data_IF_711332290412
#
_entry.id   IF_711332290412
#
_cell.length_a   1.000
_cell.length_b   1.000
_cell.length_c   1.000
_cell.angle_alpha   90.00
_cell.angle_beta   90.00
_cell.angle_gamma   90.00
#
_symmetry.space_group_name_H-M   'P 1'
#
loop_
_entity.id
_entity.type
_entity.pdbx_description
1 polymer ?
#
# COMPACT_ATOMS: atom_id res chain seq x y z
N UNK A 1 -36.17 -43.74 -8.32
CA UNK A 1 -35.13 -42.94 -6.97
C UNK A 1 -35.43 -41.60 -7.90
N UNK A 2 -34.73 -40.65 -6.96
CA UNK A 2 -34.78 -38.48 -7.76
C UNK A 2 -33.12 -38.53 -7.03
N UNK A 3 -33.05 -37.92 -7.89
CA UNK A 3 -31.73 -37.54 -8.43
C UNK A 3 -31.24 -35.87 -8.32
N UNK A 4 -30.73 -35.16 -8.52
CA UNK A 4 -30.51 -33.75 -7.96
C UNK A 4 -29.33 -33.59 -9.01
N UNK A 5 -29.53 -33.04 -10.27
CA UNK A 5 -28.93 -32.56 -12.21
C UNK A 5 -28.74 -30.87 -11.58
N UNK A 6 -27.78 -30.52 -11.88
CA UNK A 6 -27.11 -29.45 -11.57
C UNK A 6 -26.37 -28.72 -12.74
N UNK A 7 -26.91 -27.83 -13.58
CA UNK A 7 -26.18 -27.54 -14.47
C UNK A 7 -25.63 -25.84 -14.70
N UNK A 8 -24.61 -25.44 -14.31
CA UNK A 8 -24.65 -24.01 -13.93
C UNK A 8 -25.14 -23.57 -12.54
N UNK A 9 -25.28 -22.70 -12.57
CA UNK A 9 -26.60 -21.97 -11.65
C UNK A 9 -27.88 -22.72 -11.72
N UNK A 10 -28.36 -23.43 -12.32
CA UNK A 10 -30.12 -24.20 -12.36
C UNK A 10 -29.55 -25.71 -11.52
N UNK A 11 -30.72 -25.86 -11.25
CA UNK A 11 -30.63 -27.35 -10.48
C UNK A 11 -31.85 -27.75 -10.81
N UNK A 12 -32.51 -28.94 -10.96
CA UNK A 12 -33.94 -29.48 -11.39
C UNK A 12 -33.26 -30.82 -10.71
N UNK A 13 -34.97 -31.49 -10.40
CA UNK A 13 -34.87 -32.80 -10.47
C UNK A 13 -35.00 -33.81 -11.51
N UNK A 14 -34.74 -35.01 -11.16
CA UNK A 14 -35.11 -36.04 -11.95
C UNK A 14 -35.62 -37.36 -11.70
N UNK A 15 -36.87 -37.64 -11.90
CA UNK A 15 -36.78 -39.61 -11.67
C UNK A 15 -36.46 -40.44 -12.22
N UNK A 16 -35.44 -41.63 -12.02
CA UNK A 16 -35.39 -42.26 -12.27
C UNK A 16 -35.78 -43.55 -11.92
N UNK A 17 -36.05 -44.23 -13.42
CA UNK A 17 -36.91 -45.54 -13.21
C UNK A 17 -37.45 -45.83 -14.27
N UNK A 18 -38.43 -47.36 -14.31
CA UNK A 18 -39.28 -47.55 -15.61
C UNK A 18 -40.51 -47.31 -15.62
N UNK A 19 -40.73 -46.57 -15.14
CA UNK A 19 -42.06 -46.27 -15.03
C UNK A 19 -42.41 -44.91 -15.99
N UNK A 20 -43.98 -44.14 -16.44
CA UNK A 20 -44.08 -43.41 -17.19
C UNK A 20 -43.85 -42.04 -16.62
N UNK A 21 -42.66 -40.95 -17.44
CA UNK A 21 -42.10 -39.94 -16.91
C UNK A 21 -40.72 -39.78 -16.37
N UNK A 22 -40.31 -41.17 -15.88
CA UNK A 22 -39.10 -41.30 -15.64
C UNK A 22 -37.59 -42.02 -16.81
N UNK A 23 -36.68 -42.05 -16.52
CA UNK A 23 -35.34 -41.51 -17.51
C UNK A 23 -34.89 -43.12 -16.79
N UNK A 24 -34.27 -43.57 -18.31
CA UNK A 24 -33.87 -45.17 -17.57
C UNK A 24 -32.41 -45.55 -18.17
N UNK A 25 -32.38 -44.56 -18.69
CA UNK A 25 -30.74 -44.61 -20.12
C UNK A 25 -30.07 -43.36 -19.43
N UNK A 26 -28.76 -43.42 -20.13
CA UNK A 26 -27.97 -42.04 -20.24
C UNK A 26 -28.28 -41.23 -21.13
N UNK A 27 -28.93 -41.82 -22.05
CA UNK A 27 -29.15 -40.94 -23.88
C UNK A 27 -30.46 -40.48 -23.20
N UNK A 28 -31.58 -40.64 -22.75
CA UNK A 28 -32.92 -39.78 -22.24
C UNK A 28 -32.78 -38.68 -21.13
N UNK A 29 -31.39 -38.98 -20.60
CA UNK A 29 -30.78 -38.04 -19.36
C UNK A 29 -30.50 -37.27 -19.71
N UNK A 30 -29.59 -36.99 -21.47
CA UNK A 30 -29.07 -36.08 -21.45
C UNK A 30 -29.77 -35.52 -22.66
N UNK A 31 -31.01 -36.18 -22.97
CA UNK A 31 -32.05 -35.51 -23.87
C UNK A 31 -32.79 -34.41 -23.28
N UNK A 32 -33.25 -34.92 -21.65
CA UNK A 32 -34.03 -34.26 -20.40
C UNK A 32 -33.41 -33.22 -20.15
N UNK A 33 -31.57 -33.05 -19.78
CA UNK A 33 -31.27 -32.30 -19.80
C UNK A 33 -30.99 -30.86 -20.60
N UNK A 34 -30.98 -31.89 -22.18
CA UNK A 34 -30.80 -30.54 -23.03
C UNK A 34 -32.17 -29.93 -23.75
N UNK A 35 -33.19 -30.14 -23.17
CA UNK A 35 -34.81 -29.62 -22.99
C UNK A 35 -34.70 -28.47 -21.95
N UNK A 36 -34.14 -29.28 -21.18
CA UNK A 36 -34.37 -27.87 -19.49
C UNK A 36 -33.04 -27.16 -19.53
N UNK A 37 -32.00 -27.44 -20.11
CA UNK A 37 -30.88 -26.58 -20.28
C UNK A 37 -30.39 -25.82 -21.15
N UNK A 38 -30.92 -26.25 -22.42
CA UNK A 38 -30.41 -25.91 -23.42
C UNK A 38 -28.91 -26.12 -24.04
N UNK A 39 -28.76 -27.43 -23.58
CA UNK A 39 -27.27 -27.49 -23.69
C UNK A 39 -27.34 -28.56 -25.10
N UNK A 40 -26.59 -28.89 -25.90
CA UNK A 40 -26.29 -29.75 -26.99
C UNK A 40 -25.83 -31.12 -26.20
N UNK A 41 -26.40 -31.96 -26.67
CA UNK A 41 -26.58 -33.30 -25.76
C UNK A 41 -24.87 -33.99 -26.16
N UNK A 42 -24.46 -33.90 -27.46
CA UNK A 42 -22.99 -33.62 -28.51
C UNK A 42 -21.90 -33.79 -27.09
N UNK A 43 -22.12 -32.47 -26.70
CA UNK A 43 -20.87 -31.80 -25.93
C UNK A 43 -21.59 -31.56 -24.04
N UNK A 44 -22.21 -32.86 -23.43
CA UNK A 44 -22.55 -32.60 -22.34
C UNK A 44 -21.40 -33.76 -21.68
N UNK A 45 -20.95 -33.42 -21.06
CA UNK A 45 -20.07 -34.10 -20.05
C UNK A 45 -20.97 -34.00 -18.78
N UNK A 46 -21.06 -35.37 -18.09
CA UNK A 46 -22.34 -35.60 -16.83
C UNK A 46 -20.73 -36.37 -15.40
N UNK A 47 -20.83 -35.28 -14.93
CA UNK A 47 -20.23 -35.56 -13.32
C UNK A 47 -20.76 -36.12 -12.29
N UNK A 48 -20.97 -37.59 -12.02
CA UNK A 48 -21.50 -38.13 -10.66
C UNK A 48 -20.00 -38.60 -9.11
N UNK A 49 -20.02 -37.94 -8.92
CA UNK A 49 -19.25 -38.03 -7.25
C UNK A 49 -17.63 -37.57 -7.57
N UNK A 50 -17.10 -36.70 -8.09
CA UNK A 50 -16.44 -36.40 -8.58
C UNK A 50 -15.44 -37.37 -10.21
N UNK A 51 -16.06 -37.92 -10.72
CA UNK A 51 -16.05 -38.89 -11.74
C UNK A 51 -16.88 -38.36 -13.43
N UNK A 52 -15.78 -38.15 -13.78
CA UNK A 52 -17.22 -38.19 -15.49
C UNK A 52 -17.15 -39.77 -15.55
N UNK A 53 -18.57 -39.48 -16.13
CA UNK A 53 -19.29 -40.42 -16.72
C UNK A 53 -19.39 -40.24 -18.36
N UNK A 54 -18.43 -41.69 -18.24
CA UNK A 54 -18.46 -41.99 -19.71
C UNK A 54 -19.05 -43.24 -20.61
N UNK A 55 -20.06 -43.49 -21.03
CA UNK A 55 -21.02 -44.03 -21.77
C UNK A 55 -21.72 -43.35 -22.79
N UNK A 56 -22.34 -45.12 -23.47
CA UNK A 56 -23.11 -44.47 -24.82
C UNK A 56 -24.65 -44.63 -24.37
N UNK A 57 -25.46 -43.88 -25.52
CA UNK A 57 -26.56 -43.62 -24.93
C UNK A 57 -27.46 -44.59 -24.00
N UNK A 58 -27.00 -45.78 -24.85
CA UNK A 58 -27.82 -47.02 -24.27
C UNK A 58 -27.46 -47.87 -22.92
N UNK A 59 -26.87 -46.64 -22.12
CA UNK A 59 -25.98 -47.63 -21.02
C UNK A 59 -27.37 -46.81 -19.76
N UNK A 60 -27.32 -48.10 -19.06
CA UNK A 60 -28.53 -47.90 -17.84
C UNK A 60 -28.21 -47.33 -16.84
N UNK A 61 -28.73 -46.26 -16.75
CA UNK A 61 -28.64 -45.64 -15.25
C UNK A 61 -28.50 -46.26 -13.72
N UNK A 62 -28.99 -47.25 -13.95
CA UNK A 62 -29.15 -48.02 -12.65
C UNK A 62 -27.60 -48.76 -12.25
N UNK A 63 -27.43 -49.16 -13.59
CA UNK A 63 -25.66 -49.50 -13.42
C UNK A 63 -24.57 -48.25 -13.01
N UNK A 64 -25.05 -47.22 -12.97
CA UNK A 64 -24.17 -46.27 -12.55
C UNK A 64 -24.49 -45.99 -10.98
N UNK A 65 -24.59 -46.62 -10.56
CA UNK A 65 -24.79 -46.80 -8.90
C UNK A 65 -25.12 -45.80 -8.25
N UNK A 66 -26.59 -44.83 -8.45
CA UNK A 66 -27.00 -43.90 -8.41
C UNK A 66 -28.01 -43.98 -7.24
N UNK A 67 -27.79 -42.81 -6.08
CA UNK A 67 -28.46 -43.69 -4.93
C UNK A 67 -29.59 -41.91 -5.19
N UNK A 68 -30.70 -42.95 -4.23
CA UNK A 68 -31.75 -41.11 -4.25
C UNK A 68 -30.76 -40.26 -3.52
N UNK A 69 -31.34 -38.96 -3.97
CA UNK A 69 -31.05 -37.61 -3.27
C UNK A 69 -29.29 -37.46 -4.15
N UNK A 70 -28.74 -38.03 -5.05
CA UNK A 70 -27.69 -37.99 -4.85
C UNK A 70 -27.84 -36.59 -6.18
N UNK A 71 -26.43 -36.18 -6.28
CA UNK A 71 -25.95 -34.89 -7.17
C UNK A 71 -25.40 -34.96 -8.19
N UNK A 72 -26.05 -34.67 -9.56
CA UNK A 72 -25.72 -35.14 -10.60
C UNK A 72 -25.44 -33.67 -11.18
N UNK A 73 -23.53 -33.24 -11.81
CA UNK A 73 -23.52 -32.07 -12.32
C UNK A 73 -23.39 -32.26 -13.77
N UNK A 74 -23.85 -31.29 -14.80
CA UNK A 74 -23.88 -31.85 -16.13
C UNK A 74 -23.29 -30.35 -16.69
N UNK A 75 -21.97 -30.46 -17.22
CA UNK A 75 -21.74 -29.20 -17.90
C UNK A 75 -21.69 -29.15 -19.34
N UNK A 76 -21.93 -28.26 -20.04
CA UNK A 76 -21.73 -28.13 -21.64
C UNK A 76 -21.66 -27.09 -22.18
N UNK A 77 -21.55 -27.02 -23.48
CA UNK A 77 -21.73 -25.50 -24.05
C UNK A 77 -23.61 -25.22 -24.41
N UNK A 78 -23.77 -24.47 -24.11
CA UNK A 78 -25.28 -23.96 -24.39
C UNK A 78 -25.04 -24.28 -26.31
N UNK A 79 -26.29 -24.67 -26.78
CA UNK A 79 -26.47 -25.26 -27.91
C UNK A 79 -26.53 -23.36 -28.71
N UNK A 80 -27.41 -22.53 -28.33
CA UNK A 80 -27.05 -21.30 -28.60
C UNK A 80 -25.62 -20.25 -28.24
N UNK A 81 -24.98 -21.14 -29.40
CA UNK A 81 -23.63 -20.29 -29.53
C UNK A 81 -23.83 -18.94 -29.67
N UNK A 82 -22.71 -17.67 -29.37
CA UNK A 82 -22.81 -16.71 -29.04
C UNK A 82 -22.24 -16.25 -30.47
N UNK A 83 -22.03 -17.04 -31.35
CA UNK A 83 -20.83 -16.75 -32.60
C UNK A 83 -21.75 -16.69 -33.57
N UNK A 84 -23.26 -17.43 -33.34
CA UNK A 84 -24.21 -16.69 -34.52
C UNK A 84 -24.85 -15.61 -34.16
N UNK A 85 -25.07 -14.90 -33.40
CA UNK A 85 -25.41 -13.82 -33.25
C UNK A 85 -24.91 -12.82 -33.87
N UNK A 86 -25.67 -12.13 -34.93
CA UNK A 86 -25.35 -10.64 -35.68
C UNK A 86 -24.61 -9.85 -35.01
N UNK A 87 -24.93 -9.44 -33.78
CA UNK A 87 -24.89 -8.16 -33.05
C UNK A 87 -23.71 -8.60 -32.17
N UNK A 88 -23.25 -9.91 -31.70
CA UNK A 88 -22.12 -10.32 -31.19
C UNK A 88 -20.84 -10.30 -32.22
N UNK A 89 -21.23 -10.80 -33.28
CA UNK A 89 -20.18 -10.88 -34.71
C UNK A 89 -19.94 -9.17 -35.29
N UNK A 90 -20.88 -8.81 -35.41
CA UNK A 90 -20.73 -7.05 -35.00
C UNK A 90 -19.92 -6.51 -34.17
N UNK A 91 -19.98 -6.71 -33.15
CA UNK A 91 -19.27 -6.41 -31.69
C UNK A 91 -18.12 -6.88 -32.07
N UNK A 92 -17.71 -7.73 -32.25
CA UNK A 92 -16.34 -8.98 -32.55
C UNK A 92 -15.71 -8.08 -33.39
N UNK A 93 -16.42 -7.51 -34.92
CA UNK A 93 -15.75 -6.83 -35.89
C UNK A 93 -15.16 -5.78 -35.31
N UNK A 94 -16.18 -4.97 -34.70
CA UNK A 94 -15.90 -3.55 -34.62
C UNK A 94 -14.91 -3.60 -32.90
N UNK A 95 -14.14 -3.97 -32.47
CA UNK A 95 -13.42 -4.49 -31.52
C UNK A 95 -12.12 -4.96 -32.16
N UNK A 96 -11.74 -5.76 -33.06
CA UNK A 96 -10.86 -5.79 -33.93
C UNK A 96 -10.47 -4.78 -34.74
N UNK A 97 -11.45 -3.90 -35.21
CA UNK A 97 -11.14 -2.87 -35.82
C UNK A 97 -10.98 -1.63 -34.95
N UNK A 98 -11.70 -1.15 -34.14
CA UNK A 98 -10.99 0.24 -33.46
C UNK A 98 -10.43 0.09 -32.02
N UNK A 99 -10.48 -1.34 -31.90
CA UNK A 99 -10.41 -1.77 -30.13
C UNK A 99 -8.83 -2.31 -30.17
N UNK A 100 -8.55 -3.02 -31.42
CA UNK A 100 -6.79 -3.87 -31.20
C UNK A 100 -5.93 -2.58 -31.40
N UNK A 101 -6.07 -1.34 -32.04
CA UNK A 101 -5.06 -1.02 -31.91
C UNK A 101 -4.54 -0.02 -30.38
N UNK A 102 -5.95 0.60 -29.52
CA UNK A 102 -6.01 0.61 -28.20
C UNK A 102 -5.49 -0.03 -27.23
N UNK A 103 -5.58 -1.62 -28.03
CA UNK A 103 -4.91 -2.86 -26.97
C UNK A 103 -3.74 -2.68 -26.52
N UNK A 104 -3.10 -2.33 -28.25
CA UNK A 104 -1.29 -2.70 -28.67
C UNK A 104 -1.13 -1.45 -27.39
N UNK A 105 -1.79 0.04 -27.45
CA UNK A 105 -1.27 0.70 -27.09
C UNK A 105 -0.91 0.98 -25.19
N UNK A 106 -2.17 0.27 -24.96
CA UNK A 106 -2.27 -0.05 -23.59
C UNK A 106 -1.29 -1.37 -23.08
N UNK A 107 -0.76 -2.07 -23.97
CA UNK A 107 0.34 -3.32 -23.47
C UNK A 107 1.69 -2.45 -23.69
N UNK A 108 1.81 -1.34 -24.54
CA UNK A 108 3.26 -0.95 -24.45
C UNK A 108 3.25 0.11 -23.23
N UNK A 109 1.78 1.02 -22.91
CA UNK A 109 1.85 1.84 -21.79
C UNK A 109 1.93 0.84 -20.40
N UNK A 110 1.80 -0.51 -20.22
CA UNK A 110 1.84 -1.30 -19.02
C UNK A 110 2.98 -1.57 -18.96
N UNK A 111 4.09 -1.87 -20.44
CA UNK A 111 5.04 -2.51 -20.21
C UNK A 111 6.07 -1.21 -19.64
N UNK A 112 5.67 0.16 -20.22
CA UNK A 112 6.37 0.74 -19.24
C UNK A 112 6.35 1.27 -18.21
N UNK A 113 5.09 1.15 -17.63
CA UNK A 113 4.80 1.14 -16.18
C UNK A 113 5.27 0.30 -15.62
N UNK A 114 5.47 -0.77 -16.12
CA UNK A 114 6.05 -1.61 -15.11
C UNK A 114 7.67 -1.58 -15.10
N UNK A 115 8.57 -1.10 -16.15
CA UNK A 115 9.76 -0.86 -15.94
C UNK A 115 9.83 0.39 -14.94
N UNK A 116 9.12 1.43 -15.16
CA UNK A 116 9.04 2.54 -14.22
C UNK A 116 9.09 1.88 -12.85
N UNK A 117 8.38 1.29 -12.29
CA UNK A 117 8.01 0.62 -11.10
C UNK A 117 8.88 0.06 -10.69
N UNK A 118 9.79 -0.90 -11.20
CA UNK A 118 10.75 -1.78 -11.07
C UNK A 118 12.34 -0.92 -10.74
N UNK A 119 12.30 -0.16 -11.47
CA UNK A 119 13.33 1.04 -11.70
C UNK A 119 12.97 1.75 -10.30
N UNK A 120 11.98 2.71 -10.15
CA UNK A 120 11.54 3.25 -8.71
C UNK A 120 11.53 2.35 -7.33
N UNK A 121 11.73 0.76 -7.80
CA UNK A 121 11.49 -0.29 -6.13
C UNK A 121 13.18 -0.70 -6.00
N UNK A 122 13.71 0.12 -7.22
CA UNK A 122 15.50 -0.66 -6.75
C UNK A 122 16.46 0.49 -6.00
N UNK A 123 15.52 1.51 -5.95
CA UNK A 123 16.24 2.64 -5.41
C UNK A 123 17.20 3.71 -6.01
N UNK A 124 17.13 3.00 -7.20
CA UNK A 124 18.30 4.00 -8.32
C UNK A 124 17.94 5.40 -7.98
N UNK A 125 16.84 6.02 -7.72
CA UNK A 125 16.83 7.92 -8.16
C UNK A 125 17.21 8.30 -6.85
N UNK A 126 17.27 7.86 -5.53
CA UNK A 126 17.53 8.59 -4.48
C UNK A 126 19.02 8.03 -3.80
N UNK A 127 20.27 7.71 -4.77
CA UNK A 127 21.24 8.25 -4.32
C UNK A 127 21.59 9.92 -4.88
N UNK A 128 21.23 10.53 -3.12
CA UNK A 128 21.95 11.61 -3.20
C UNK A 128 23.14 11.44 -3.60
N UNK A 129 23.80 12.09 -4.99
CA UNK A 129 25.17 12.07 -4.94
C UNK A 129 25.78 13.23 -4.20
N UNK A 130 26.14 13.24 -3.21
CA UNK A 130 27.48 13.90 -2.21
C UNK A 130 28.58 13.51 -3.39
N UNK A 131 29.34 14.86 -4.06
CA UNK A 131 30.70 14.54 -4.24
C UNK A 131 31.52 13.74 -4.17
N UNK A 132 31.46 12.34 -4.73
CA UNK A 132 33.23 11.70 -4.21
C UNK A 132 33.85 11.17 -5.27
N UNK A 133 34.38 12.68 -5.87
CA UNK A 133 35.82 11.64 -6.60
C UNK A 133 36.76 11.29 -5.58
N UNK A 134 37.21 9.96 -5.50
CA UNK A 134 38.54 9.21 -4.62
C UNK A 134 38.59 7.76 -5.15
N UNK A 135 39.88 7.93 -5.45
CA UNK A 135 40.57 6.89 -6.25
C UNK A 135 40.66 5.39 -5.53
N UNK A 136 40.64 4.36 -6.63
CA UNK A 136 40.91 3.12 -6.00
C UNK A 136 42.54 2.93 -5.35
N UNK A 137 43.06 2.96 -4.86
CA UNK A 137 43.78 2.33 -3.93
C UNK A 137 43.96 2.99 -2.58
N UNK A 138 43.73 1.69 -2.19
CA UNK A 138 44.69 1.50 -0.63
C UNK A 138 43.94 0.25 0.13
N UNK A 139 44.31 -1.34 -0.15
CA UNK A 139 44.62 -2.08 1.40
C UNK A 139 44.05 -2.08 2.26
N UNK A 140 43.24 -2.49 2.68
CA UNK A 140 42.83 -2.14 4.41
C UNK A 140 44.35 -3.42 4.89
N UNK A 141 44.18 -2.47 5.94
CA UNK A 141 45.00 -3.60 7.44
C UNK A 141 44.04 -3.83 8.27
N UNK A 142 44.41 -4.85 9.09
CA UNK A 142 43.43 -5.55 10.02
C UNK A 142 43.65 -4.72 10.97
N UNK A 143 42.30 -4.84 12.03
CA UNK A 143 42.08 -4.09 13.62
C UNK A 143 42.75 -4.62 14.71
N UNK A 144 43.78 -3.88 14.54
CA UNK A 144 44.51 -3.96 16.04
C UNK A 144 43.87 -3.23 16.95
N UNK A 145 43.64 -3.96 18.53
CA UNK A 145 43.89 -3.28 20.03
C UNK A 145 44.89 -2.84 20.11
N UNK A 146 44.54 -1.35 20.35
CA UNK A 146 45.71 -0.48 20.76
C UNK A 146 44.79 0.59 21.75
N UNK A 147 45.32 0.60 22.84
CA UNK A 147 44.20 1.21 23.86
C UNK A 147 44.36 3.33 23.36
N UNK A 148 42.83 3.48 23.29
CA UNK A 148 42.40 4.41 22.94
C UNK A 148 42.92 5.41 25.09
N UNK A 149 43.82 6.41 24.33
CA UNK A 149 43.84 7.55 25.71
C UNK A 149 42.60 8.25 26.36
N UNK A 150 42.10 8.34 27.00
CA UNK A 150 40.95 8.48 27.54
C UNK A 150 41.59 10.54 28.09
N UNK A 151 41.23 11.20 26.59
CA UNK A 151 40.48 12.33 26.95
C UNK A 151 39.16 12.77 27.37
N UNK A 152 39.02 13.20 28.85
CA UNK A 152 37.87 13.85 29.31
C UNK A 152 36.86 14.74 28.58
N UNK A 153 36.42 14.17 27.31
CA UNK A 153 35.51 14.85 26.59
C UNK A 153 34.04 14.58 26.83
N UNK A 154 33.54 13.77 28.08
CA UNK A 154 31.97 13.36 28.33
C UNK A 154 31.07 14.17 28.77
N UNK A 155 30.99 15.60 28.29
CA UNK A 155 29.99 16.51 28.74
C UNK A 155 28.56 16.80 27.72
N UNK A 156 28.83 16.73 26.81
CA UNK A 156 28.18 16.79 25.75
C UNK A 156 27.00 15.99 25.42
N UNK A 157 27.91 15.02 25.16
CA UNK A 157 26.86 13.48 24.40
C UNK A 157 25.96 12.73 25.38
N UNK A 158 26.37 13.00 26.90
CA UNK A 158 25.09 12.67 27.70
C UNK A 158 23.80 13.71 28.38
N UNK A 159 24.38 14.73 27.61
CA UNK A 159 23.53 16.43 27.60
C UNK A 159 22.39 15.73 26.26
N UNK A 160 22.27 15.50 25.41
CA UNK A 160 21.45 14.82 24.09
C UNK A 160 21.07 13.99 24.73
N UNK A 161 21.49 12.89 24.98
CA UNK A 161 20.26 11.97 25.33
C UNK A 161 19.98 12.24 26.46
N UNK A 162 20.16 13.19 27.38
CA UNK A 162 19.26 13.68 28.69
C UNK A 162 18.18 14.37 28.17
N UNK A 163 18.19 15.26 26.84
CA UNK A 163 17.70 15.49 26.25
C UNK A 163 16.19 15.05 25.60
N UNK A 164 16.70 13.85 24.86
CA UNK A 164 15.76 13.37 24.26
C UNK A 164 14.82 12.64 24.96
N UNK A 165 15.15 11.79 25.88
CA UNK A 165 15.20 11.14 27.08
C UNK A 165 13.68 12.14 28.19
N UNK A 166 14.05 13.06 28.57
CA UNK A 166 13.15 14.36 29.24
C UNK A 166 11.76 14.52 28.25
N UNK A 167 12.30 14.88 26.92
CA UNK A 167 11.41 14.93 25.98
C UNK A 167 9.95 13.82 25.79
N UNK A 168 11.05 12.87 25.77
CA UNK A 168 10.03 11.49 25.51
C UNK A 168 9.25 11.49 26.95
N UNK A 169 9.66 11.87 28.10
CA UNK A 169 8.79 11.68 29.09
C UNK A 169 7.81 13.04 29.52
N UNK A 170 8.09 13.49 28.69
CA UNK A 170 7.07 14.81 28.66
C UNK A 170 6.02 14.80 27.57
N UNK A 171 6.41 13.69 26.62
CA UNK A 171 5.12 13.30 25.89
C UNK A 171 4.15 12.33 26.06
N UNK A 172 5.17 10.87 26.97
CA UNK A 172 4.28 10.18 27.32
C UNK A 172 3.23 10.52 28.95
N UNK A 173 3.93 11.80 29.86
CA UNK A 173 3.01 12.23 31.10
C UNK A 173 2.22 13.38 30.28
N UNK A 174 2.19 13.59 29.14
CA UNK A 174 1.56 14.46 28.28
C UNK A 174 1.33 16.14 29.31
N UNK A 175 2.72 16.30 28.95
CA UNK A 175 3.26 17.58 30.09
C UNK A 175 3.49 18.66 28.92
N UNK A 176 2.70 19.65 28.48
CA UNK A 176 2.50 20.33 27.03
C UNK A 176 4.16 21.75 27.16
N UNK A 177 3.67 22.04 28.84
CA UNK A 177 4.73 23.16 28.85
C UNK A 177 6.39 22.39 29.13
N UNK A 178 6.46 21.05 29.73
CA UNK A 178 7.87 20.65 29.40
C UNK A 178 8.25 20.05 28.20
N UNK A 179 7.07 19.91 27.25
CA UNK A 179 7.47 19.32 25.74
C UNK A 179 8.65 20.26 25.05
N UNK A 180 7.67 21.36 25.09
CA UNK A 180 7.92 22.61 24.27
C UNK A 180 9.54 23.22 24.84
N UNK A 181 9.55 23.42 26.06
CA UNK A 181 10.90 23.76 26.97
C UNK A 181 11.60 22.29 26.12
N UNK A 182 11.67 21.64 26.31
CA UNK A 182 12.84 20.47 26.26
C UNK A 182 12.73 20.31 24.21
N UNK A 183 11.83 20.38 23.39
CA UNK A 183 11.95 20.45 22.33
C UNK A 183 12.53 21.77 21.80
N UNK A 184 12.85 23.04 22.61
CA UNK A 184 13.47 23.69 21.99
C UNK A 184 14.87 23.81 22.45
N UNK A 185 15.48 23.51 23.82
CA UNK A 185 16.57 22.74 24.24
C UNK A 185 17.29 21.96 23.07
N UNK A 186 16.27 21.03 22.96
CA UNK A 186 17.21 19.57 21.74
C UNK A 186 17.02 20.62 20.58
N UNK A 187 16.45 21.04 20.09
CA UNK A 187 16.61 22.18 18.62
C UNK A 187 17.98 22.91 18.79
N UNK A 188 18.30 23.43 19.77
CA UNK A 188 19.60 24.66 19.97
C UNK A 188 20.94 23.10 20.04
N UNK A 189 20.42 22.36 20.56
CA UNK A 189 21.56 21.12 21.15
C UNK A 189 21.82 20.57 19.28
N UNK A 190 20.75 20.12 18.44
CA UNK A 190 21.25 19.30 17.70
C UNK A 190 21.54 19.95 16.24
N UNK A 191 21.44 21.58 16.43
CA UNK A 191 22.12 22.52 15.44
C UNK A 191 23.54 22.69 16.21
N UNK A 192 23.89 22.25 17.16
CA UNK A 192 25.29 21.88 17.08
C UNK A 192 25.98 20.69 16.15
N UNK A 193 27.66 20.43 16.40
CA UNK A 193 27.96 19.58 15.95
C UNK A 193 28.12 17.91 16.94
N UNK A 194 27.24 17.55 17.87
CA UNK A 194 26.67 16.84 18.56
C UNK A 194 26.73 15.66 17.66
N UNK A 195 27.42 14.60 18.04
CA UNK A 195 27.45 12.91 17.46
C UNK A 195 25.88 12.35 18.72
N UNK A 196 24.95 11.99 17.65
CA UNK A 196 23.75 11.28 18.30
C UNK A 196 24.35 9.72 18.24
N UNK A 197 25.21 8.98 17.69
CA UNK A 197 25.78 7.95 17.80
C UNK A 197 25.27 7.43 19.29
N UNK A 198 25.96 7.85 20.70
CA UNK A 198 25.94 7.18 22.09
C UNK A 198 24.44 7.20 22.43
N UNK A 199 23.19 8.41 21.47
CA UNK A 199 21.83 8.33 21.71
C UNK A 199 21.41 7.35 21.26
N UNK A 200 21.76 7.53 20.03
CA UNK A 200 21.03 5.61 19.24
C UNK A 200 21.53 4.76 19.50
N UNK A 201 22.55 4.14 20.24
CA UNK A 201 22.92 3.13 21.13
C UNK A 201 22.53 2.75 22.53
N UNK A 202 21.99 3.82 22.80
CA UNK A 202 21.12 3.79 24.18
C UNK A 202 19.42 3.48 23.42
N UNK A 203 18.74 3.67 22.86
CA UNK A 203 17.47 3.40 21.89
C UNK A 203 17.79 1.69 21.47
N UNK A 204 18.66 1.35 21.50
CA UNK A 204 18.90 0.07 20.53
C UNK A 204 19.82 -1.11 21.52
N UNK A 205 20.36 -0.63 22.60
CA UNK A 205 21.21 -1.56 23.53
C UNK A 205 20.07 -2.44 23.76
N UNK A 206 20.47 -3.91 24.12
CA UNK A 206 19.85 -5.31 24.51
C UNK A 206 19.61 -4.35 26.30
N UNK A 207 18.51 -4.48 26.71
CA UNK A 207 17.66 -4.49 27.42
C UNK A 207 18.67 -5.07 28.89
N UNK A 208 18.75 -4.36 29.45
CA UNK A 208 19.39 -4.97 31.14
C UNK A 208 17.76 -5.07 31.78
N UNK A 209 17.68 -6.22 32.34
CA UNK A 209 16.79 -6.55 33.05
C UNK A 209 15.47 -5.92 33.47
N UNK A 210 15.57 -4.83 33.99
CA UNK A 210 14.54 -3.85 34.56
C UNK A 210 14.31 -3.03 34.04
N UNK A 211 15.15 -2.26 32.47
CA UNK A 211 14.59 -1.35 32.30
C UNK A 211 13.29 -1.24 31.12
N UNK A 212 12.77 -0.38 30.88
CA UNK A 212 11.26 -0.40 30.12
C UNK A 212 12.04 -0.33 28.73
N UNK A 213 10.97 -0.74 27.48
CA UNK A 213 12.14 -0.70 26.61
C UNK A 213 11.76 0.61 25.62
N UNK A 214 12.99 0.90 26.13
CA UNK A 214 13.41 2.57 25.49
C UNK A 214 12.69 3.24 24.23
N UNK A 215 12.86 1.72 22.72
CA UNK A 215 12.22 2.07 21.63
C UNK A 215 10.61 2.23 21.70
N UNK A 216 10.00 1.84 22.51
CA UNK A 216 8.60 1.47 23.12
C UNK A 216 7.93 2.60 23.19
N UNK A 217 8.89 3.38 24.76
CA UNK A 217 8.64 4.81 25.13
C UNK A 217 8.97 5.78 23.93
N UNK A 218 9.74 5.59 23.23
CA UNK A 218 9.69 6.85 22.06
C UNK A 218 8.89 6.64 21.22
N UNK A 219 8.86 5.55 20.58
CA UNK A 219 7.05 5.32 19.92
C UNK A 219 5.83 5.29 20.69
N UNK A 220 5.80 5.70 21.57
CA UNK A 220 4.51 6.01 22.79
C UNK A 220 4.68 7.14 22.67
N UNK A 221 5.64 7.75 22.79
CA UNK A 221 6.26 9.56 22.98
C UNK A 221 5.57 9.89 21.60
N UNK A 222 5.75 9.50 20.24
CA UNK A 222 5.52 9.76 18.97
C UNK A 222 3.75 9.74 18.78
N UNK A 223 3.05 8.45 19.61
CA UNK A 223 1.87 8.51 19.53
C UNK A 223 0.95 9.70 20.46
N UNK A 224 1.96 10.28 21.95
CA UNK A 224 1.03 11.02 22.67
C UNK A 224 1.40 12.50 22.85
N UNK A 225 2.32 12.91 21.59
CA UNK A 225 2.90 14.00 20.99
C UNK A 225 1.53 14.86 20.36
N UNK A 226 1.30 16.17 21.33
CA UNK A 226 0.55 16.96 20.92
C UNK A 226 1.42 17.99 20.40
N UNK A 227 2.45 19.15 20.22
CA UNK A 227 2.88 19.39 20.09
C UNK A 227 3.67 19.44 18.63
N UNK A 228 3.35 20.08 17.24
CA UNK A 228 3.94 19.66 16.04
C UNK A 228 5.76 20.01 15.56
N UNK A 229 6.26 20.90 16.47
CA UNK A 229 7.60 20.72 16.93
C UNK A 229 8.24 19.38 17.75
N UNK A 230 7.71 19.45 18.74
CA UNK A 230 8.11 18.21 19.15
C UNK A 230 7.71 16.51 18.36
N UNK A 231 7.25 16.90 17.75
CA UNK A 231 6.49 15.59 17.04
C UNK A 231 7.50 15.46 15.83
N UNK A 232 7.69 16.80 15.49
CA UNK A 232 8.67 17.27 14.14
C UNK A 232 10.35 16.55 14.92
N UNK A 233 10.65 16.71 15.97
CA UNK A 233 12.25 16.33 16.40
C UNK A 233 11.97 15.06 16.62
N UNK A 234 10.89 14.89 17.10
CA UNK A 234 11.07 12.57 17.88
C UNK A 234 10.90 12.40 16.15
N UNK A 235 10.51 12.73 15.10
CA UNK A 235 9.91 11.75 13.74
C UNK A 235 11.43 12.53 12.91
N UNK A 236 12.30 13.11 13.10
CA UNK A 236 13.62 13.59 12.70
C UNK A 236 14.77 12.35 13.01
N UNK A 237 14.62 12.21 14.67
CA UNK A 237 15.40 11.60 15.55
C UNK A 237 15.42 9.90 14.97
N UNK A 238 13.99 9.83 14.67
CA UNK A 238 13.44 8.36 14.55
C UNK A 238 14.28 8.40 12.45
N UNK A 239 13.89 8.97 12.03
CA UNK A 239 14.56 9.18 10.97
C UNK A 239 16.06 8.81 10.77
N UNK A 240 16.90 9.41 11.21
CA UNK A 240 18.54 10.01 11.38
C UNK A 240 18.58 8.43 12.08
N UNK A 241 17.91 7.83 13.39
CA UNK A 241 17.95 6.42 13.65
C UNK A 241 18.10 5.70 12.53
N UNK A 242 17.23 5.47 11.83
CA UNK A 242 17.11 4.34 10.61
C UNK A 242 18.28 4.63 9.27
N UNK A 243 18.46 6.31 9.30
CA UNK A 243 19.54 6.75 7.63
C UNK A 243 21.03 6.32 8.11
N UNK A 244 21.27 6.75 9.24
CA UNK A 244 22.65 6.79 9.78
C UNK A 244 23.62 5.75 9.73
N UNK A 245 25.02 5.66 9.13
CA UNK A 245 25.85 4.41 9.62
C UNK A 245 25.84 3.42 8.21
N UNK A 246 26.27 2.29 8.35
CA UNK A 246 26.56 1.41 7.47
C UNK A 246 24.95 0.67 7.59
N UNK A 247 24.87 -0.09 6.17
CA UNK A 247 23.67 -0.64 5.71
C UNK A 247 23.28 -1.71 6.51
N UNK A 248 24.03 -2.60 7.29
CA UNK A 248 23.73 -3.15 8.13
C UNK A 248 23.05 -2.96 9.44
N UNK A 249 24.25 -2.14 9.64
CA UNK A 249 23.84 -1.27 10.98
C UNK A 249 21.77 -0.94 10.89
N UNK A 250 21.79 -0.23 9.63
CA UNK A 250 20.48 0.78 9.02
C UNK A 250 19.71 -0.54 9.63
N UNK A 251 19.69 -1.49 8.36
CA UNK A 251 18.78 -2.92 8.43
C UNK A 251 18.49 -3.57 9.99
N UNK A 252 19.19 -3.93 10.98
CA UNK A 252 19.20 -4.01 11.98
C UNK A 252 18.64 -3.24 12.88
N UNK A 253 18.61 -2.26 13.08
CA UNK A 253 17.65 -1.01 13.63
C UNK A 253 16.13 -0.90 13.15
N UNK A 254 16.30 -0.94 11.45
CA UNK A 254 14.87 -1.07 11.11
C UNK A 254 14.35 -2.05 11.59
N UNK A 255 14.41 -3.80 11.50
CA UNK A 255 14.09 -4.51 11.86
C UNK A 255 13.74 -4.63 13.51
N UNK A 256 14.56 -3.83 14.57
CA UNK A 256 14.27 -3.98 15.40
C UNK A 256 12.95 -2.92 15.79
N UNK A 257 12.70 -1.05 15.10
CA UNK A 257 11.66 -0.70 15.30
C UNK A 257 10.48 -1.87 14.66
N UNK A 258 10.11 -2.68 13.47
CA UNK A 258 9.32 -3.39 12.99
C UNK A 258 8.78 -4.13 14.27
N UNK A 259 9.85 -5.05 15.29
CA UNK A 259 9.37 -5.87 16.00
C UNK A 259 8.75 -4.85 17.49
N UNK A 260 9.48 -3.36 17.52
CA UNK A 260 8.78 -2.31 18.59
C UNK A 260 7.57 -2.47 18.09
N UNK A 261 6.51 -2.61 16.90
CA UNK A 261 5.43 -1.95 16.46
C UNK A 261 5.13 -0.62 15.89
N UNK A 262 6.40 0.04 15.64
CA UNK A 262 6.54 1.88 14.95
C UNK A 262 5.68 1.49 13.60
N UNK A 263 5.61 0.27 13.03
CA UNK A 263 4.67 0.81 11.78
C UNK A 263 3.30 1.61 12.55
N UNK A 264 2.59 0.45 13.20
CA UNK A 264 1.19 0.95 13.54
C UNK A 264 1.32 1.84 14.30
N UNK A 265 2.38 2.17 15.22
CA UNK A 265 2.71 3.31 15.84
C UNK A 265 2.23 4.98 15.29
N UNK A 266 2.98 4.84 14.18
CA UNK A 266 3.14 5.76 12.99
C UNK A 266 2.00 5.91 12.05
N UNK A 267 1.08 5.35 11.87
CA UNK A 267 -0.24 4.83 11.21
C UNK A 267 -1.26 5.30 12.53
N UNK A 268 -0.99 5.17 13.41
CA UNK A 268 -1.98 5.74 14.28
C UNK A 268 -1.87 7.29 14.36
N UNK A 269 -0.94 7.82 14.68
CA UNK A 269 -0.48 8.95 14.46
C UNK A 269 -0.31 9.91 13.31
N UNK A 270 -0.54 9.04 12.32
CA UNK A 270 -0.69 9.85 11.07
C UNK A 270 -2.47 9.92 10.56
N UNK A 271 -2.96 8.87 11.28
CA UNK A 271 -4.69 8.99 11.36
C UNK A 271 -5.26 10.39 12.05
N UNK A 272 -4.40 10.52 13.67
CA UNK A 272 -4.90 11.55 14.04
C UNK A 272 -4.74 12.66 13.42
N UNK A 273 -3.64 12.90 13.08
CA UNK A 273 -3.27 14.47 12.20
C UNK A 273 -4.22 14.34 10.59
N UNK A 274 -4.66 13.48 10.41
CA UNK A 274 -5.22 13.40 9.28
C UNK A 274 -6.64 13.83 9.31
N UNK A 275 -7.37 13.66 10.30
CA UNK A 275 -8.59 13.66 11.16
C UNK A 275 -8.48 15.48 11.53
N UNK A 276 -7.22 15.92 11.57
CA UNK A 276 -7.14 17.23 12.64
C UNK A 276 -6.84 18.34 11.29
N UNK A 277 -6.05 17.57 10.67
CA UNK A 277 -5.59 18.62 9.21
C UNK A 277 -7.13 19.06 8.55
N UNK A 278 -8.00 18.51 8.27
CA UNK A 278 -9.64 18.14 7.92
C UNK A 278 -10.44 19.09 8.67
N UNK A 279 -9.97 19.14 10.07
CA UNK A 279 -11.16 20.53 11.00
C UNK A 279 -9.99 21.63 11.08
N UNK A 280 -8.88 21.95 10.57
CA UNK A 280 -8.00 23.18 10.83
C UNK A 280 -8.41 24.19 9.56
N UNK A 281 -8.50 23.31 7.90
CA UNK A 281 -8.73 23.60 6.92
C UNK A 281 -10.23 24.45 6.83
N UNK A 282 -11.43 24.54 7.66
CA UNK A 282 -12.53 25.00 8.13
C UNK A 282 -12.60 26.27 8.85
N UNK A 283 -11.43 26.32 9.50
CA UNK A 283 -11.39 27.57 10.03
C UNK A 283 -10.20 29.08 10.24
N UNK A 284 -9.82 28.54 8.73
CA UNK A 284 -8.67 29.65 8.48
C UNK A 284 -9.16 30.89 8.42
N UNK A 285 -8.84 31.87 9.28
CA UNK A 285 -9.22 33.38 9.18
C UNK A 285 -8.54 34.81 9.63
N UNK A 286 -7.21 34.02 9.78
CA UNK A 286 -6.20 35.16 10.41
C UNK A 286 -4.92 34.51 9.81
N UNK A 287 -3.77 35.77 9.98
CA UNK A 287 -2.29 35.56 9.62
C UNK A 287 -1.27 34.98 10.54
N UNK A 288 -1.84 34.70 11.88
CA UNK A 288 -0.82 34.15 12.65
C UNK A 288 -1.02 32.17 12.85
N UNK A 289 -1.94 31.86 11.69
CA UNK A 289 -2.65 30.81 11.62
C UNK A 289 -1.41 30.40 10.62
N UNK A 290 -1.15 31.03 9.86
CA UNK A 290 0.33 30.57 8.71
C UNK A 290 1.19 29.88 9.17
N UNK A 291 1.57 30.31 10.15
CA UNK A 291 2.94 30.21 10.53
C UNK A 291 3.47 28.71 11.00
N UNK A 292 1.87 28.50 12.06
CA UNK A 292 1.69 27.49 12.45
C UNK A 292 0.95 26.09 11.68
N UNK A 293 0.40 26.44 10.47
CA UNK A 293 0.12 25.74 9.31
C UNK A 293 0.97 24.98 8.80
N UNK A 294 2.15 25.63 8.66
CA UNK A 294 3.45 25.66 7.85
C UNK A 294 4.39 24.43 8.70
N UNK A 295 4.39 25.06 9.83
CA UNK A 295 5.06 23.74 10.82
C UNK A 295 3.92 22.76 10.87
N UNK A 296 2.77 22.78 10.98
CA UNK A 296 2.07 21.51 11.21
C UNK A 296 1.94 20.42 9.71
N UNK A 297 1.89 21.18 8.96
CA UNK A 297 1.80 20.08 7.34
C UNK A 297 3.73 19.86 6.84
N UNK A 298 4.61 20.31 7.90
CA UNK A 298 5.42 19.60 7.46
C UNK A 298 6.25 18.63 8.96
N UNK A 299 5.01 18.71 9.88
CA UNK A 299 4.79 17.47 10.68
C UNK A 299 4.35 16.48 10.08
N UNK A 300 3.30 16.74 9.41
CA UNK A 300 2.51 15.53 8.87
C UNK A 300 3.08 14.69 7.79
N UNK A 301 4.33 16.03 6.81
CA UNK A 301 5.43 15.29 6.14
C UNK A 301 5.83 13.69 6.64
N UNK A 302 6.67 14.63 7.97
CA UNK A 302 7.65 14.08 8.45
C UNK A 302 7.13 12.62 8.86
N UNK A 303 6.33 12.67 9.85
CA UNK A 303 5.47 11.21 9.94
C UNK A 303 5.13 10.48 8.63
N UNK A 304 4.42 10.83 7.71
CA UNK A 304 4.15 10.26 6.29
C UNK A 304 5.39 9.30 5.83
N UNK A 305 6.39 10.33 5.60
CA UNK A 305 7.59 9.56 5.38
C UNK A 305 8.17 8.79 6.37
N UNK A 306 8.23 8.67 7.77
CA UNK A 306 8.32 7.49 8.77
C UNK A 306 7.82 6.25 7.81
N UNK A 307 6.49 6.66 8.13
CA UNK A 307 5.66 5.56 7.62
C UNK A 307 6.31 5.18 6.57
N UNK A 308 6.34 5.41 5.67
CA UNK A 308 6.58 4.63 4.20
C UNK A 308 8.32 4.26 4.36
N UNK A 309 9.35 4.82 5.53
CA UNK A 309 10.66 4.78 5.42
C UNK A 309 10.52 3.28 6.46
N UNK A 310 9.66 3.25 7.27
CA UNK A 310 9.65 2.13 8.47
C UNK A 310 8.75 0.69 7.88
N UNK A 311 7.34 1.44 6.91
CA UNK A 311 6.42 0.30 6.80
C UNK A 311 6.34 -0.07 4.86
N UNK A 312 7.34 0.53 4.33
CA UNK A 312 7.50 -0.29 2.79
C UNK A 312 7.08 -1.57 2.39
N UNK A 313 6.91 -2.39 3.41
CA UNK A 313 6.77 -3.80 2.97
C UNK A 313 4.94 -3.99 2.86
N UNK A 314 5.06 -4.99 2.06
CA UNK A 314 3.14 -5.29 1.67
C UNK A 314 2.48 -5.54 2.74
N UNK A 315 3.40 -6.42 4.25
CA UNK A 315 2.47 -6.97 5.19
C UNK A 315 1.94 -5.85 5.84
N UNK A 316 3.18 -4.36 5.79
CA UNK A 316 2.33 -3.25 6.40
C UNK A 316 1.59 -2.63 5.95
N UNK A 317 0.98 -2.70 4.67
CA UNK A 317 -0.64 -2.45 4.09
C UNK A 317 -1.10 -2.52 4.86
N UNK A 318 -1.42 -4.20 5.18
CA UNK A 318 -2.65 -4.63 5.81
C UNK A 318 -2.94 -3.97 7.30
N UNK A 319 -1.80 -3.34 7.52
CA UNK A 319 -1.89 -2.68 9.43
C UNK A 319 -2.58 -1.33 9.18
N UNK A 320 -2.33 -0.44 7.83
CA UNK A 320 -3.06 0.99 7.45
C UNK A 320 -4.47 0.48 7.62
N UNK A 321 -5.11 -0.87 6.94
CA UNK A 321 -6.30 -0.59 6.74
C UNK A 321 -6.80 -1.53 7.63
N UNK A 322 -6.67 -1.97 9.25
CA UNK A 322 -7.13 -2.63 10.18
C UNK A 322 -7.48 -1.01 10.77
N UNK A 323 -6.95 0.29 10.63
CA UNK A 323 -7.33 1.41 11.14
C UNK A 323 -8.68 1.82 10.32
N UNK A 324 -9.63 1.56 11.16
CA UNK A 324 -10.86 2.06 10.58
C UNK A 324 -10.91 3.44 10.49
N UNK A 325 -11.58 3.79 9.21
CA UNK A 325 -11.23 5.59 8.09
C UNK A 325 -9.81 5.58 8.21
N UNK A 326 -8.82 4.89 7.85
CA UNK A 326 -7.64 5.60 7.57
C UNK A 326 -7.61 5.74 5.90
N UNK A 327 -7.80 4.96 5.26
CA UNK A 327 -7.84 5.04 3.87
C UNK A 327 -8.95 6.78 3.50
N UNK A 328 -10.25 6.75 4.29
CA UNK A 328 -11.45 7.31 4.10
C UNK A 328 -10.19 8.60 4.54
N UNK A 329 -9.48 9.17 5.05
CA UNK A 329 -9.38 10.06 5.97
C UNK A 329 -7.80 10.27 5.05
N UNK A 330 -7.40 9.51 4.50
CA UNK A 330 -5.56 9.89 3.34
C UNK A 330 -6.13 10.46 1.87
N UNK A 331 -7.90 10.12 1.63
CA UNK A 331 -8.22 10.14 0.44
C UNK A 331 -8.96 12.02 0.31
N UNK A 332 -9.51 11.92 2.01
CA UNK A 332 -9.56 13.38 1.71
C UNK A 332 -8.82 14.23 1.73
N UNK A 333 -8.02 14.22 2.69
CA UNK A 333 -6.17 14.94 2.42
C UNK A 333 -5.97 15.36 0.95
N UNK A 334 -5.87 14.15 0.78
CA UNK A 334 -5.17 14.65 -1.40
C UNK A 334 -6.12 15.05 -1.85
N UNK A 335 -7.63 15.15 -1.22
CA UNK A 335 -8.32 15.62 -2.33
C UNK A 335 -8.70 17.16 -2.14
N UNK A 336 -7.94 17.66 -0.90
CA UNK A 336 -7.61 18.79 -0.15
C UNK A 336 -6.59 19.52 -0.37
N UNK A 337 -5.67 18.92 -0.71
CA UNK A 337 -4.29 19.31 -0.94
C UNK A 337 -4.62 20.12 -2.22
N UNK A 338 -3.86 21.22 -2.41
CA UNK A 338 -3.80 21.67 -3.75
C UNK A 338 -2.49 22.14 -4.27
N UNK A 339 -1.42 21.87 -3.68
CA UNK A 339 -0.34 21.67 -4.35
C UNK A 339 0.74 22.88 -4.70
N UNK A 340 -0.03 23.88 -4.31
CA UNK A 340 0.45 25.12 -4.30
C UNK A 340 1.55 25.84 -4.27
N UNK A 341 2.32 25.15 -3.22
CA UNK A 341 3.68 25.05 -2.11
C UNK A 341 4.33 23.65 -2.62
N UNK A 342 5.92 23.83 -2.56
CA UNK A 342 6.80 22.87 -2.14
C UNK A 342 6.89 22.14 -1.41
N UNK A 343 6.22 22.37 -0.47
CA UNK A 343 5.83 21.67 0.87
C UNK A 343 4.41 20.90 0.82
N UNK A 344 3.76 21.07 0.48
CA UNK A 344 1.98 20.67 0.18
C UNK A 344 2.53 19.77 -1.06
N UNK A 345 3.38 20.29 -2.08
CA UNK A 345 3.25 19.40 -3.03
C UNK A 345 4.20 18.04 -2.35
N UNK A 346 5.42 18.22 -1.71
CA UNK A 346 5.68 16.38 -1.34
C UNK A 346 5.09 16.09 -0.41
N UNK A 347 4.36 16.22 0.48
CA UNK A 347 3.31 16.01 0.94
C UNK A 347 2.52 15.07 0.84
N UNK A 348 1.47 15.55 -0.41
CA UNK A 348 0.80 15.24 -1.62
C UNK A 348 1.36 13.53 -2.31
N UNK A 349 2.72 14.17 -2.71
CA UNK A 349 3.78 12.66 -3.17
C UNK A 349 3.45 11.89 -1.62
N UNK A 350 3.81 11.77 -1.11
CA UNK A 350 4.22 11.01 0.09
C UNK A 350 2.91 10.52 0.35
N UNK A 351 1.53 11.30 0.53
CA UNK A 351 0.21 10.37 0.86
C UNK A 351 -0.23 9.93 -0.06
N UNK A 352 -0.04 10.17 -1.75
CA UNK A 352 -0.33 9.14 -2.72
C UNK A 352 0.61 7.87 -2.76
N UNK A 353 2.16 7.95 -2.26
CA UNK A 353 2.93 7.04 -1.78
C UNK A 353 2.40 5.74 -1.19
N UNK A 354 1.73 5.97 0.16
CA UNK A 354 0.97 5.56 0.66
C UNK A 354 -0.15 4.95 0.24
N UNK A 355 -1.25 5.85 -0.52
CA UNK A 355 -2.34 5.24 -1.01
C UNK A 355 -1.70 4.24 -2.18
N UNK A 356 -0.71 4.13 -2.73
CA UNK A 356 -0.47 2.96 -3.81
C UNK A 356 0.32 1.64 -3.08
N UNK A 357 0.34 1.92 -1.96
CA UNK A 357 0.92 1.22 -0.49
C UNK A 357 0.09 0.58 -0.07
N UNK A 358 -0.87 1.04 0.21
CA UNK A 358 -2.56 0.62 0.81
C UNK A 358 -3.33 -0.11 -0.39
N UNK A 359 -3.15 0.70 -1.79
CA UNK A 359 -3.50 -0.27 -3.20
C UNK A 359 -3.10 -1.83 -3.47
N UNK A 360 -2.26 -1.93 -3.11
CA UNK A 360 -1.55 -3.36 -2.93
C UNK A 360 -2.01 -4.84 -2.57
N UNK A 361 -2.84 -4.44 -1.83
CA UNK A 361 -3.88 -5.81 -1.44
C UNK A 361 -5.40 -5.47 -2.32
N UNK A 362 -5.63 -6.70 -2.59
CA UNK A 362 -6.51 -7.04 -3.04
C UNK A 362 -8.09 -6.33 -2.40
N UNK A 363 -8.52 -6.41 -1.11
CA UNK A 363 -9.63 -5.65 0.01
C UNK A 363 -9.51 -4.14 -0.02
N UNK A 364 -7.77 -3.79 0.32
CA UNK A 364 -7.87 -2.38 -0.24
C UNK A 364 -8.49 -1.82 -1.47
N UNK A 365 -8.57 -2.07 -2.64
CA UNK A 365 -8.76 -1.53 -3.54
C UNK A 365 -10.35 -2.15 -3.93
N UNK A 366 -11.13 -2.88 -3.33
CA UNK A 366 -12.27 -2.87 -3.36
C UNK A 366 -13.23 -1.72 -2.40
N UNK A 367 -12.18 -1.48 -1.40
CA UNK A 367 -12.57 -0.49 -0.46
C UNK A 367 -12.70 0.71 -1.19
N UNK A 368 -11.54 0.99 -1.77
CA UNK A 368 -10.98 2.32 -1.82
C UNK A 368 -11.90 2.57 -3.67
N UNK A 369 -12.35 1.59 -4.13
CA UNK A 369 -13.17 1.90 -5.65
C UNK A 369 -14.57 2.62 -4.91
N UNK A 370 -14.88 1.46 -3.97
CA UNK A 370 -16.20 1.67 -3.09
C UNK A 370 -15.78 3.78 -2.37
N UNK A 371 -14.88 3.98 -2.48
CA UNK A 371 -14.90 5.51 -1.58
C UNK A 371 -14.58 6.20 -2.91
N UNK A 372 -14.83 6.37 -4.02
CA UNK A 372 -14.60 6.52 -5.97
C UNK A 372 -13.39 7.50 -5.58
N UNK A 373 -12.20 6.63 -5.40
CA UNK A 373 -11.09 7.00 -5.36
C UNK A 373 -10.93 7.54 -6.68
N UNK A 374 -11.08 6.84 -7.68
CA UNK A 374 -10.61 7.17 -9.42
C UNK A 374 -11.14 8.61 -9.88
N UNK A 375 -12.29 8.94 -9.57
CA UNK A 375 -13.15 9.93 -9.81
C UNK A 375 -11.80 11.58 -8.91
N UNK A 376 -11.13 10.87 -7.50
CA UNK A 376 -10.40 12.15 -7.27
C UNK A 376 -9.27 11.75 -7.93
N UNK A 377 -8.41 10.93 -8.00
CA UNK A 377 -7.53 10.93 -8.47
C UNK A 377 -7.17 11.27 -10.26
N UNK A 378 -8.15 11.10 -11.07
CA UNK A 378 -8.07 11.53 -11.96
C UNK A 378 -8.20 13.00 -12.35
N UNK A 379 -8.86 13.96 -11.73
CA UNK A 379 -8.85 14.88 -11.98
C UNK A 379 -6.93 16.02 -11.23
N UNK A 380 -6.55 15.11 -10.43
CA UNK A 380 -5.32 15.24 -9.58
C UNK A 380 -4.28 15.26 -10.73
N UNK A 381 -4.36 14.07 -11.70
CA UNK A 381 -3.61 13.52 -12.25
C UNK A 381 -3.34 14.76 -13.38
N UNK A 382 -4.43 14.58 -13.88
CA UNK A 382 -4.45 16.38 -15.38
C UNK A 382 -4.27 17.47 -14.52
N UNK A 383 -4.20 17.81 -13.40
CA UNK A 383 -3.75 19.09 -12.90
C UNK A 383 -2.47 18.95 -12.97
N UNK A 384 -1.96 17.95 -12.30
CA UNK A 384 -0.41 18.00 -11.91
C UNK A 384 0.60 17.80 -13.52
N UNK A 385 -0.16 16.79 -14.48
CA UNK A 385 0.40 16.55 -15.68
C UNK A 385 0.08 18.31 -16.71
N UNK A 386 -0.79 18.90 -16.08
CA UNK A 386 -0.72 20.41 -16.84
C UNK A 386 0.58 21.06 -16.27
N UNK A 387 0.59 21.57 -14.77
CA UNK A 387 1.34 22.42 -14.21
C UNK A 387 3.22 21.88 -14.77
N UNK A 388 3.29 19.87 -14.92
CA UNK A 388 4.51 19.86 -15.41
C UNK A 388 5.15 20.33 -17.03
N UNK A 389 4.03 20.69 -17.46
CA UNK A 389 3.79 20.83 -19.07
C UNK A 389 4.45 22.10 -19.02
N UNK A 390 4.02 23.21 -18.27
CA UNK A 390 4.01 24.84 -18.03
C UNK A 390 5.55 24.70 -17.24
N UNK A 391 5.77 24.40 -16.27
CA UNK A 391 6.97 24.09 -15.70
C UNK A 391 8.16 23.64 -16.85
N UNK A 392 7.79 22.91 -17.49
CA UNK A 392 8.91 22.40 -18.64
C UNK A 392 9.01 23.57 -19.63
N UNK A 393 8.31 24.45 -20.52
CA UNK A 393 8.21 26.08 -20.77
C UNK A 393 9.03 26.96 -20.53
N UNK A 394 9.01 27.43 -18.93
CA UNK A 394 9.29 28.22 -18.36
C UNK A 394 11.11 27.52 -17.78
N UNK A 395 12.00 28.00 -18.22
CA UNK A 395 13.49 27.74 -17.44
C UNK A 395 13.68 27.80 -16.26
N UNK A 396 13.17 27.41 -15.24
CA UNK A 396 12.82 27.46 -14.03
C UNK A 396 13.17 26.03 -13.50
N UNK A 397 13.63 26.33 -12.45
CA UNK A 397 14.62 25.07 -11.27
C UNK A 397 13.84 23.57 -11.56
N UNK A 398 15.35 22.83 -11.60
CA UNK A 398 14.89 21.39 -11.97
C UNK A 398 14.08 20.65 -10.96
N UNK A 399 14.06 21.08 -9.41
CA UNK A 399 13.47 20.53 -8.70
C UNK A 399 11.77 20.72 -8.25
N UNK A 400 10.78 21.67 -8.61
CA UNK A 400 9.77 21.66 -8.49
C UNK A 400 9.15 20.76 -9.63
N UNK A 401 9.65 20.43 -11.01
CA UNK A 401 9.33 19.25 -11.98
C UNK A 401 9.36 17.91 -11.27
N UNK A 402 10.43 17.67 -10.64
CA UNK A 402 10.59 16.53 -9.85
C UNK A 402 9.55 15.61 -9.63
N UNK A 403 9.01 16.77 -8.41
CA UNK A 403 7.85 16.73 -7.28
C UNK A 403 6.33 16.40 -8.40
N UNK A 404 5.86 17.33 -9.32
CA UNK A 404 4.81 17.17 -10.02
C UNK A 404 5.03 16.07 -10.76
N UNK A 405 5.89 15.32 -11.41
CA UNK A 405 6.19 14.11 -12.19
C UNK A 405 6.10 12.86 -11.20
N UNK A 406 6.67 12.78 -9.89
CA UNK A 406 6.25 12.02 -9.30
C UNK A 406 4.69 11.70 -8.45
N UNK A 407 4.10 12.94 -8.69
CA UNK A 407 2.79 12.80 -8.17
C UNK A 407 1.93 12.03 -9.45
N UNK A 408 2.36 12.62 -10.80
CA UNK A 408 2.02 12.06 -11.79
C UNK A 408 1.92 10.09 -11.83
N UNK A 409 3.29 10.23 -11.71
CA UNK A 409 3.57 8.84 -11.64
C UNK A 409 3.02 7.64 -10.84
N UNK A 410 2.84 8.54 -9.32
CA UNK A 410 2.34 7.52 -8.68
C UNK A 410 0.96 7.65 -8.59
N UNK A 411 0.29 8.44 -8.85
CA UNK A 411 -1.08 8.16 -9.68
C UNK A 411 -1.62 7.68 -10.29
N UNK A 412 -0.81 7.64 -11.70
CA UNK A 412 -0.55 6.65 -12.48
C UNK A 412 -0.53 5.10 -12.12
N UNK A 413 -0.06 4.62 -11.37
CA UNK A 413 0.66 3.57 -10.67
C UNK A 413 -0.53 3.14 -9.77
N UNK A 414 -1.16 4.16 -8.91
CA UNK A 414 -2.46 3.43 -8.03
C UNK A 414 -4.10 3.41 -9.09
N UNK A 415 -4.23 4.13 -10.02
CA UNK A 415 -4.94 3.56 -10.90
C UNK A 415 -4.77 2.71 -12.03
N UNK A 416 -3.75 1.89 -12.05
CA UNK A 416 -2.96 0.87 -12.44
C UNK A 416 -3.33 -0.21 -11.58
N UNK A 417 -3.18 -0.34 -10.32
CA UNK A 417 -3.32 -1.40 -9.14
C UNK A 417 -4.85 -1.26 -8.83
N UNK A 418 -5.66 -0.23 -9.44
CA UNK A 418 -6.93 -0.32 -9.32
C UNK A 418 -7.58 -1.00 -10.01
N UNK A 419 -7.39 -0.99 -11.57
CA UNK A 419 -7.72 -1.54 -12.71
C UNK A 419 -7.64 -3.04 -12.83
N UNK A 420 -6.51 -3.44 -12.10
CA UNK A 420 -5.40 -4.61 -12.09
C UNK A 420 -6.58 -5.87 -11.72
N UNK A 421 -7.94 -6.05 -10.66
CA UNK A 421 -8.53 -6.68 -10.07
C UNK A 421 -10.39 -5.86 -9.92
N UNK A 422 -10.44 -5.16 -10.04
CA UNK A 422 -11.71 -4.59 -10.18
C UNK A 422 -13.13 -5.31 -10.88
#
# INVERSE_FOLDING_TARGET
MKVKVSVGSKSFHIEIGEGEGSVSTLGELKALVAEKADIDPALMKIIHRGKTVTGGNDQSLFDMNLKDNDRVIVMGKASVSLKDDLGYSSLVSYEKTNLSGLQKEHQDIESDLSALERNYLDGGIFSFKGDDSNDPSLSSPPMSRRGVVHGSGSSKEGELLSLVQNLVNACISRRLVEQKKFAECLKRSLTGVADPSETFLYYFLKKRSSDEDALKNLLRAVEMCVDDLCLLLLCGFIHDLVSVGSIKARLARHRKLIKADATSALIRTLRCRLKEAICRKKSRTTKCEEEDTTLAEQCDDAVAALVLAVGAKARNAQLALRHRGFAKQLLMRISSLEAKDPIESAFLARCLEMLYFVAKTRKARVLLVGENVVCRMLPLLERHACLTKEESCQHSSTTSTDVHTEICLISLAVLRLLSINS
#
